data_IF_520082298674
#
_entry.id   IF_520082298674
#
_cell.length_a   1.000
_cell.length_b   1.000
_cell.length_c   1.000
_cell.angle_alpha   90.00
_cell.angle_beta   90.00
_cell.angle_gamma   90.00
#
_symmetry.space_group_name_H-M   'P 1'
#
loop_
_entity.id
_entity.type
_entity.pdbx_description
1 polymer ?
#
# COMPACT_ATOMS: atom_id res chain seq x y z
N UNK A 1 25.83 9.96 -9.15
CA UNK A 1 25.55 8.84 -7.75
C UNK A 1 24.94 9.42 -6.51
N UNK A 2 24.03 8.53 -6.34
CA UNK A 2 23.15 8.91 -4.76
C UNK A 2 23.39 7.60 -3.82
N UNK A 3 23.27 8.13 -2.55
CA UNK A 3 22.68 7.17 -1.47
C UNK A 3 21.68 6.65 -1.79
N UNK A 4 20.97 5.73 -1.91
CA UNK A 4 19.83 4.93 -1.80
C UNK A 4 19.36 3.87 -1.62
N UNK A 5 18.44 3.39 -0.93
CA UNK A 5 17.80 2.27 -0.10
C UNK A 5 18.33 2.57 1.36
N UNK A 6 17.72 2.62 2.03
CA UNK A 6 17.75 3.00 3.52
C UNK A 6 17.66 1.64 4.61
N UNK A 7 17.46 0.95 3.62
CA UNK A 7 17.82 -0.89 4.15
C UNK A 7 19.34 -1.21 2.93
N UNK A 8 20.15 -1.66 3.89
CA UNK A 8 19.70 -2.56 4.74
C UNK A 8 20.95 -2.38 5.86
N UNK A 9 20.61 -2.36 7.03
CA UNK A 9 21.06 -2.40 8.38
C UNK A 9 21.99 -4.02 8.42
N UNK A 10 23.03 -3.89 8.15
CA UNK A 10 24.24 -4.75 8.77
C UNK A 10 24.02 -4.99 10.43
N UNK A 11 24.17 -6.37 11.02
CA UNK A 11 23.82 -6.20 12.40
C UNK A 11 25.20 -4.89 13.20
N UNK A 12 25.73 -4.44 12.24
CA UNK A 12 26.76 -3.29 12.99
C UNK A 12 26.13 -2.32 13.43
N UNK A 13 25.53 -1.92 12.28
CA UNK A 13 24.75 -0.98 12.26
C UNK A 13 23.48 -0.93 13.18
N UNK A 14 22.65 -1.92 13.38
CA UNK A 14 21.91 -2.10 14.64
C UNK A 14 22.41 -2.22 15.60
N UNK A 15 23.97 -2.47 16.23
CA UNK A 15 24.58 -2.34 17.33
C UNK A 15 24.85 -0.54 17.35
N UNK A 16 25.09 -0.18 16.94
CA UNK A 16 25.24 1.47 16.12
C UNK A 16 23.51 2.00 16.94
N UNK A 17 22.76 1.42 16.16
CA UNK A 17 21.30 2.04 16.78
C UNK A 17 21.35 1.80 18.59
N UNK A 18 21.78 0.45 18.63
CA UNK A 18 21.04 0.35 20.43
C UNK A 18 22.16 0.98 21.41
N UNK A 19 23.58 0.91 21.03
CA UNK A 19 24.43 1.56 22.12
C UNK A 19 24.74 2.90 21.79
N UNK A 20 23.39 3.65 21.87
CA UNK A 20 24.02 5.58 21.98
C UNK A 20 23.70 6.41 20.99
N UNK A 21 24.20 5.96 19.93
CA UNK A 21 24.80 6.92 19.38
C UNK A 21 22.80 7.38 18.25
N UNK A 22 22.40 7.00 18.36
CA UNK A 22 20.77 7.42 17.88
C UNK A 22 20.00 7.85 19.33
N UNK A 23 20.11 9.47 18.92
CA UNK A 23 18.96 9.53 20.17
C UNK A 23 17.26 9.09 20.37
N UNK A 24 16.67 8.72 21.44
CA UNK A 24 15.49 7.99 21.48
C UNK A 24 14.30 8.33 20.29
N UNK A 25 14.32 9.97 20.60
CA UNK A 25 13.34 11.13 19.89
C UNK A 25 13.19 10.74 18.28
N UNK A 26 14.58 10.35 17.36
CA UNK A 26 14.39 10.04 16.40
C UNK A 26 13.94 9.44 16.03
N UNK A 27 14.40 8.02 16.79
CA UNK A 27 13.41 6.72 16.56
C UNK A 27 12.01 6.70 16.85
N UNK A 28 11.87 7.14 18.08
CA UNK A 28 10.34 7.39 18.75
C UNK A 28 9.34 8.14 17.38
N UNK A 29 9.95 8.99 16.63
CA UNK A 29 9.65 9.57 15.31
C UNK A 29 8.73 9.00 14.29
N UNK A 30 9.70 7.81 13.72
CA UNK A 30 9.80 7.20 13.15
C UNK A 30 8.68 6.30 13.51
N UNK A 31 8.40 5.78 14.81
CA UNK A 31 7.67 4.56 15.14
C UNK A 31 6.58 5.11 15.19
N UNK A 32 6.29 6.54 15.65
CA UNK A 32 5.14 7.37 15.81
C UNK A 32 4.27 7.31 14.77
N UNK A 33 5.42 7.65 13.66
CA UNK A 33 4.60 8.00 11.92
C UNK A 33 3.97 7.08 11.29
N UNK A 34 5.08 5.34 11.18
CA UNK A 34 4.58 4.51 10.61
C UNK A 34 4.06 2.91 10.74
N UNK A 35 4.08 2.83 12.31
CA UNK A 35 3.37 1.98 13.02
C UNK A 35 1.95 1.56 12.83
N UNK A 36 1.12 2.81 11.69
CA UNK A 36 -0.13 2.39 11.42
C UNK A 36 -0.44 1.87 10.22
N UNK A 37 0.73 2.16 8.96
CA UNK A 37 0.63 2.16 7.74
C UNK A 37 1.72 2.13 7.03
N UNK A 38 2.79 1.64 7.62
CA UNK A 38 4.59 1.65 7.02
C UNK A 38 3.99 0.43 5.69
N UNK A 39 3.37 -0.41 5.36
CA UNK A 39 3.87 -1.53 4.53
C UNK A 39 2.34 -1.47 4.18
N UNK A 40 1.56 -0.68 4.26
CA UNK A 40 0.16 0.21 3.05
C UNK A 40 0.67 1.04 2.44
N UNK A 41 1.53 1.83 2.80
CA UNK A 41 1.96 3.12 2.05
C UNK A 41 3.42 2.70 1.13
N UNK A 42 2.60 3.00 -0.17
CA UNK A 42 3.13 2.60 -1.54
C UNK A 42 4.26 3.34 -1.84
N UNK A 43 4.78 4.37 -1.16
CA UNK A 43 6.09 5.07 -0.59
C UNK A 43 6.74 4.59 0.04
N UNK A 44 6.73 3.23 0.64
CA UNK A 44 7.89 2.47 0.99
C UNK A 44 7.89 1.32 1.11
N UNK A 45 6.99 0.54 0.37
CA UNK A 45 6.50 -0.98 0.72
C UNK A 45 5.87 -0.86 -0.99
N UNK A 46 5.96 -2.18 -1.11
CA UNK A 46 5.49 -2.45 -2.58
C UNK A 46 4.93 -4.20 -2.36
N UNK A 47 3.80 -4.45 -2.22
CA UNK A 47 3.46 -6.38 -2.09
C UNK A 47 4.67 -7.45 -3.52
N UNK A 48 4.77 -7.79 -2.94
CA UNK A 48 5.63 -8.88 -4.20
C UNK A 48 5.59 -10.61 -3.75
N UNK A 49 5.41 -11.04 -4.44
CA UNK A 49 5.35 -12.19 -4.96
C UNK A 49 6.54 -13.03 -3.20
N UNK A 50 5.45 -13.75 -2.68
CA UNK A 50 6.55 -14.85 -1.91
C UNK A 50 7.08 -15.90 -1.64
N UNK A 51 8.55 -16.22 -1.44
CA UNK A 51 9.24 -17.06 -1.68
C UNK A 51 9.05 -18.15 -1.23
N UNK A 52 8.97 -18.02 0.38
CA UNK A 52 8.73 -19.08 1.83
C UNK A 52 7.42 -19.34 2.08
N UNK A 53 6.73 -19.07 2.34
CA UNK A 53 5.16 -18.54 2.70
C UNK A 53 4.34 -19.08 1.61
N UNK A 54 3.51 -19.71 2.36
CA UNK A 54 2.01 -19.81 0.83
C UNK A 54 0.49 -19.56 2.18
N UNK A 55 -0.29 -19.51 1.50
CA UNK A 55 -1.96 -19.57 2.11
C UNK A 55 -2.43 -17.84 2.85
N UNK A 56 -3.33 -18.14 3.17
CA UNK A 56 -4.66 -16.72 3.02
C UNK A 56 -3.46 -16.23 3.72
N UNK A 57 -2.83 -16.20 5.23
CA UNK A 57 -2.20 -15.32 6.40
C UNK A 57 -0.67 -15.31 5.76
N UNK A 58 -0.40 -15.75 4.28
CA UNK A 58 1.14 -15.32 4.01
C UNK A 58 1.28 -13.89 3.68
N UNK A 59 1.74 -12.97 3.56
CA UNK A 59 1.82 -11.56 3.33
C UNK A 59 3.32 -11.26 3.13
N UNK A 60 3.66 -10.73 1.83
CA UNK A 60 5.01 -10.50 1.12
C UNK A 60 5.43 -8.83 0.73
N UNK A 61 6.25 -8.43 1.16
CA UNK A 61 6.52 -7.43 1.08
C UNK A 61 7.79 -7.15 0.22
N UNK A 62 8.23 -6.00 -0.83
CA UNK A 62 9.34 -5.29 -0.91
C UNK A 62 9.86 -4.22 0.22
N UNK A 63 10.79 -3.49 0.32
CA UNK A 63 10.78 -2.61 1.53
C UNK A 63 12.29 -1.89 0.72
N UNK A 64 12.13 -1.14 -0.59
CA UNK A 64 13.33 -0.45 -1.10
C UNK A 64 13.69 0.73 -0.78
N UNK A 65 13.49 1.38 0.63
CA UNK A 65 13.61 2.56 1.30
C UNK A 65 12.57 3.31 0.45
N UNK A 66 12.43 5.14 1.20
CA UNK A 66 11.44 5.83 0.20
C UNK A 66 12.47 6.72 -0.55
N UNK A 67 11.71 7.24 -1.64
CA UNK A 67 12.26 8.01 -2.77
C UNK A 67 12.63 9.65 -1.76
N UNK A 68 11.93 10.43 -0.84
CA UNK A 68 12.27 11.22 -0.13
C UNK A 68 13.57 10.68 1.07
N UNK A 69 14.24 9.77 1.25
CA UNK A 69 15.73 9.24 1.15
C UNK A 69 16.90 9.36 0.73
N UNK A 70 16.49 9.36 -0.85
CA UNK A 70 17.28 9.42 -1.85
C UNK A 70 17.96 10.56 -1.68
N UNK A 71 19.81 10.63 -1.81
CA UNK A 71 20.77 11.67 -1.51
C UNK A 71 21.60 12.16 -2.47
N UNK A 72 21.93 13.22 -2.73
CA UNK A 72 22.82 13.12 -3.63
C UNK A 72 24.65 13.08 -2.85
N UNK A 73 25.38 12.25 -3.30
CA UNK A 73 26.70 11.74 -2.40
C UNK A 73 27.44 13.09 -2.37
N UNK A 74 27.59 14.02 -3.76
CA UNK A 74 28.23 15.00 -3.28
C UNK A 74 27.61 16.28 -2.64
N UNK A 75 26.29 16.38 -2.86
CA UNK A 75 25.41 17.67 -2.31
C UNK A 75 25.29 17.52 -0.58
N UNK A 76 24.99 16.56 0.03
CA UNK A 76 24.89 15.92 0.84
C UNK A 76 23.18 16.79 1.24
N UNK A 77 22.58 16.83 -0.45
CA UNK A 77 21.12 17.32 -0.53
C UNK A 77 20.06 15.98 -0.65
N UNK A 78 18.70 16.21 -0.21
CA UNK A 78 18.34 15.72 -1.40
C UNK A 78 17.71 15.66 -2.28
N UNK A 79 17.70 14.58 -3.52
CA UNK A 79 17.33 14.90 -4.57
C UNK A 79 16.14 15.22 -4.91
N UNK A 80 14.97 15.31 -4.02
CA UNK A 80 13.67 15.72 -4.28
C UNK A 80 13.04 16.19 -3.16
N UNK A 81 12.69 17.95 -3.17
CA UNK A 81 12.66 18.84 -2.48
C UNK A 81 13.53 20.13 -2.65
N UNK A 82 13.07 21.20 -3.08
CA UNK A 82 12.80 22.34 -3.40
C UNK A 82 14.75 22.62 -4.01
N UNK A 83 15.04 21.94 -5.03
CA UNK A 83 16.32 21.77 -5.65
C UNK A 83 16.26 22.76 -6.97
N UNK A 84 15.23 23.02 -7.35
CA UNK A 84 14.57 22.90 -9.05
C UNK A 84 15.40 22.03 -10.00
N UNK A 85 15.97 20.91 -9.40
CA UNK A 85 16.69 19.89 -10.77
C UNK A 85 15.76 19.64 -11.16
N UNK A 86 16.03 18.70 -12.18
CA UNK A 86 15.14 17.64 -13.22
C UNK A 86 14.31 16.64 -12.12
N UNK A 87 14.60 16.48 -10.98
CA UNK A 87 14.24 15.51 -10.10
C UNK A 87 13.10 15.91 -9.47
N UNK A 88 12.63 17.44 -9.50
CA UNK A 88 11.48 18.15 -8.62
C UNK A 88 10.02 18.15 -9.57
N UNK A 89 10.20 17.48 -11.22
CA UNK A 89 8.91 17.32 -12.15
C UNK A 89 8.68 16.12 -12.10
N UNK A 90 7.15 16.28 -12.53
CA UNK A 90 6.08 15.03 -12.92
C UNK A 90 7.29 13.16 -13.79
N UNK A 91 8.43 13.95 -13.69
CA UNK A 91 9.24 12.13 -14.03
C UNK A 91 9.08 11.71 -13.11
N UNK A 92 9.75 10.22 -13.66
CA UNK A 92 10.55 9.56 -12.48
C UNK A 92 11.99 9.14 -12.24
N UNK A 93 11.89 8.35 -11.47
CA UNK A 93 13.34 8.59 -10.58
C UNK A 93 13.72 6.87 -10.46
N UNK A 94 14.56 6.49 -11.56
CA UNK A 94 14.74 5.11 -11.32
C UNK A 94 16.54 5.10 -10.46
N UNK A 95 15.89 4.33 -9.42
CA UNK A 95 17.63 3.78 -8.88
C UNK A 95 17.64 2.36 -8.92
N UNK A 96 18.79 2.19 -9.50
CA UNK A 96 19.49 0.70 -9.57
C UNK A 96 20.39 0.50 -8.60
N UNK A 97 19.65 -1.45 -8.85
CA UNK A 97 20.77 -2.11 -7.71
C UNK A 97 20.73 -1.72 -6.55
N UNK A 98 19.33 -1.00 -5.79
CA UNK A 98 19.62 -0.52 -4.05
C UNK A 98 19.15 -1.36 -3.22
N UNK A 99 19.81 -1.78 -2.26
CA UNK A 99 19.45 -2.70 -1.30
C UNK A 99 17.82 -2.54 -0.92
N UNK A 100 17.63 -3.28 -0.08
CA UNK A 100 16.10 -3.48 0.33
C UNK A 100 15.56 -5.16 1.19
N UNK A 101 14.77 -4.88 1.83
CA UNK A 101 14.21 -6.40 2.62
C UNK A 101 13.34 -6.75 2.21
N UNK A 102 13.35 -7.84 1.25
CA UNK A 102 11.85 -8.48 1.06
C UNK A 102 11.68 -9.24 2.63
N UNK A 103 10.42 -9.05 3.10
CA UNK A 103 9.62 -9.77 4.17
C UNK A 103 8.53 -10.52 3.93
N UNK A 104 8.50 -11.79 4.84
CA UNK A 104 7.32 -12.77 4.16
C UNK A 104 6.43 -12.69 6.01
N UNK A 105 5.62 -12.05 6.20
CA UNK A 105 4.87 -12.60 7.30
C UNK A 105 3.87 -13.77 7.13
N UNK A 106 3.83 -14.48 8.02
CA UNK A 106 2.80 -15.58 8.39
C UNK A 106 2.81 -16.39 9.57
N UNK A 107 1.70 -17.13 9.70
CA UNK A 107 1.58 -17.77 11.17
C UNK A 107 2.62 -18.20 11.79
N UNK A 108 2.59 -18.21 12.74
CA UNK A 108 4.00 -18.86 13.91
C UNK A 108 3.58 -20.46 13.76
N UNK A 109 4.86 -21.28 14.17
CA UNK A 109 4.34 -22.75 13.93
C UNK A 109 3.06 -23.03 15.11
N UNK A 110 2.23 -24.05 14.79
CA UNK A 110 1.27 -24.32 15.78
C UNK A 110 1.43 -24.88 16.90
N UNK A 111 0.74 -24.20 18.12
CA UNK A 111 1.38 -24.18 19.67
C UNK A 111 2.79 -23.82 19.61
N UNK A 112 3.08 -22.88 19.14
CA UNK A 112 4.26 -21.89 19.51
C UNK A 112 3.68 -20.91 20.89
N UNK A 113 4.38 -21.12 21.54
CA UNK A 113 5.22 -19.90 23.18
C UNK A 113 6.16 -19.53 23.38
N UNK A 114 5.91 -18.21 23.30
CA UNK A 114 7.24 -17.80 23.85
C UNK A 114 7.59 -18.15 25.51
N UNK A 115 8.95 -18.01 26.13
CA UNK A 115 9.63 -18.26 26.78
C UNK A 115 9.69 -16.54 27.80
N UNK A 116 8.48 -16.53 28.43
CA UNK A 116 7.95 -15.00 29.27
C UNK A 116 9.69 -14.20 30.29
N UNK A 117 10.01 -15.09 30.24
CA UNK A 117 11.84 -14.65 31.00
C UNK A 117 12.67 -14.13 29.96
N UNK A 118 12.56 -15.07 28.91
CA UNK A 118 13.97 -14.92 28.11
C UNK A 118 13.62 -13.88 26.81
N UNK A 119 12.73 -14.16 26.63
CA UNK A 119 11.93 -13.21 25.10
C UNK A 119 10.86 -12.19 25.42
N UNK A 120 10.38 -12.12 26.32
CA UNK A 120 9.10 -10.71 26.80
C UNK A 120 9.74 -9.97 27.80
N UNK A 121 9.04 -8.87 27.56
CA UNK A 121 9.39 -7.72 27.75
C UNK A 121 8.10 -6.42 28.61
N UNK A 122 8.00 -6.57 29.67
CA UNK A 122 6.63 -5.31 29.90
C UNK A 122 7.07 -3.65 30.12
N UNK A 123 6.82 -3.05 28.89
CA UNK A 123 7.01 -1.51 28.65
C UNK A 123 5.97 -0.51 28.86
N UNK A 124 5.83 0.62 28.90
CA UNK A 124 4.99 1.47 28.98
C UNK A 124 4.66 1.67 30.40
N UNK A 125 5.04 1.47 31.22
CA UNK A 125 5.36 1.66 33.00
C UNK A 125 4.33 3.47 33.27
N UNK A 126 5.08 4.00 32.35
CA UNK A 126 3.79 5.47 32.30
C UNK A 126 2.87 5.57 32.16
N UNK A 127 2.18 6.28 33.18
CA UNK A 127 0.82 6.22 33.19
C UNK A 127 0.25 4.80 33.37
N UNK A 128 0.44 4.08 33.98
CA UNK A 128 0.24 2.42 33.57
C UNK A 128 -0.28 2.09 32.29
N UNK A 129 0.11 2.63 31.19
CA UNK A 129 -0.22 2.27 30.02
C UNK A 129 0.02 0.59 29.59
N UNK A 130 0.67 0.07 30.05
CA UNK A 130 0.67 -1.55 29.76
C UNK A 130 0.72 -2.27 28.66
N UNK A 131 2.19 -2.80 27.93
CA UNK A 131 2.23 -3.13 26.73
C UNK A 131 3.39 -4.18 27.47
N UNK A 132 2.98 -5.30 26.25
CA UNK A 132 3.94 -6.62 26.53
C UNK A 132 4.09 -7.28 25.07
N UNK A 133 5.68 -7.01 25.30
CA UNK A 133 5.99 -7.90 24.03
C UNK A 133 6.82 -8.70 24.09
N UNK A 134 6.97 -9.46 23.00
CA UNK A 134 7.92 -10.47 22.76
C UNK A 134 8.32 -10.80 21.57
N UNK A 135 9.77 -11.11 21.69
CA UNK A 135 10.30 -11.74 20.73
C UNK A 135 11.03 -13.23 20.11
N UNK A 136 11.19 -13.84 19.68
CA UNK A 136 11.92 -14.86 19.71
C UNK A 136 12.18 -15.33 18.21
N UNK A 137 13.53 -16.46 17.74
CA UNK A 137 13.78 -16.85 16.80
C UNK A 137 13.16 -18.05 17.10
N UNK A 138 12.82 -18.31 15.64
CA UNK A 138 12.54 -19.95 15.27
C UNK A 138 12.98 -20.51 13.65
N UNK A 139 14.52 -21.08 13.87
CA UNK A 139 14.88 -21.47 12.90
C UNK A 139 15.78 -19.52 12.22
N UNK A 140 15.20 -19.79 10.97
CA UNK A 140 15.39 -18.19 10.22
C UNK A 140 14.51 -16.96 10.41
N UNK A 141 13.41 -17.16 11.04
CA UNK A 141 12.22 -16.65 11.39
C UNK A 141 12.33 -15.81 12.81
N UNK A 142 12.03 -14.67 12.96
CA UNK A 142 11.50 -13.71 13.95
C UNK A 142 10.18 -13.85 14.05
N UNK A 143 9.90 -14.65 15.48
CA UNK A 143 8.34 -14.72 15.62
C UNK A 143 8.45 -13.21 16.77
N UNK A 144 7.26 -12.61 16.47
CA UNK A 144 7.26 -11.27 17.39
C UNK A 144 5.53 -11.53 17.75
N UNK A 145 5.21 -11.10 18.93
CA UNK A 145 3.57 -11.16 19.61
C UNK A 145 3.60 -10.00 20.44
N UNK A 146 2.62 -9.73 20.88
CA UNK A 146 2.29 -8.32 22.10
C UNK A 146 0.73 -8.40 22.74
N UNK A 147 1.10 -8.06 23.39
CA UNK A 147 -0.20 -7.90 24.27
C UNK A 147 -0.16 -6.62 25.22
N UNK A 148 -1.69 -5.87 24.74
CA UNK A 148 -2.26 -4.68 25.34
C UNK A 148 -3.35 -4.78 27.19
N UNK A 149 -2.56 -3.86 28.08
CA UNK A 149 -3.55 -4.00 29.57
C UNK A 149 -4.92 -3.52 28.75
N UNK A 150 -5.79 -4.27 28.87
CA UNK A 150 -7.23 -3.83 28.47
C UNK A 150 -7.72 -2.75 29.70
N UNK A 151 -8.53 -2.16 29.19
CA UNK A 151 -9.36 -0.66 29.91
C UNK A 151 -9.70 -0.58 31.03
N UNK A 152 -10.12 -1.92 31.20
CA UNK A 152 -10.80 -2.48 32.85
C UNK A 152 -9.40 -2.41 33.99
N UNK A 153 -8.48 -2.94 33.64
CA UNK A 153 -6.98 -3.11 34.33
C UNK A 153 -6.43 -1.66 34.16
N UNK A 154 -6.36 -0.98 33.49
CA UNK A 154 -5.53 0.30 32.46
C UNK A 154 -6.49 1.38 33.76
N UNK A 155 -7.56 1.14 33.42
CA UNK A 155 -8.28 2.35 34.26
C UNK A 155 -8.32 2.44 35.92
N UNK A 156 -8.27 1.36 36.35
CA UNK A 156 -7.48 1.00 37.80
C UNK A 156 -6.53 1.40 38.13
N UNK A 157 -5.26 1.83 36.95
CA UNK A 157 -3.84 1.97 37.18
C UNK A 157 -3.42 0.94 38.06
N UNK A 158 -3.62 -0.48 37.17
CA UNK A 158 -3.08 -1.85 37.60
C UNK A 158 -2.85 -2.73 36.67
N UNK A 159 -1.78 -2.30 35.61
CA UNK A 159 -1.55 -2.95 34.76
C UNK A 159 0.00 -3.71 34.59
N UNK A 160 0.51 -3.26 35.95
CA UNK A 160 1.91 -3.38 36.18
C UNK A 160 1.89 -4.25 37.84
N UNK A 161 0.11 -4.51 38.31
CA UNK A 161 0.31 -5.24 39.72
C UNK A 161 -0.74 -6.32 39.02
N UNK A 162 -1.59 -6.00 38.53
CA UNK A 162 -2.40 -7.52 37.50
C UNK A 162 -2.08 -7.65 36.19
N UNK A 163 -0.87 -8.58 36.55
CA UNK A 163 -0.23 -9.00 34.90
C UNK A 163 -0.75 -10.43 34.23
N UNK A 164 -1.69 -10.72 34.60
CA UNK A 164 -2.90 -11.41 33.98
C UNK A 164 -3.19 -11.27 31.74
N UNK A 165 -3.10 -9.89 31.88
CA UNK A 165 -3.21 -9.53 30.63
C UNK A 165 -1.76 -10.05 29.60
N UNK A 166 -0.85 -10.80 30.42
CA UNK A 166 0.29 -10.83 29.58
C UNK A 166 0.59 -12.53 29.55
N UNK A 167 -0.97 -13.03 29.94
CA UNK A 167 -0.75 -14.78 29.96
C UNK A 167 -0.77 -15.36 28.83
N UNK A 168 -1.63 -14.63 28.00
CA UNK A 168 -1.97 -14.86 26.26
C UNK A 168 -1.48 -13.83 25.69
N UNK A 169 -1.00 -13.82 24.54
CA UNK A 169 -0.98 -12.96 23.21
C UNK A 169 -1.85 -12.96 22.49
N UNK A 170 -2.35 -11.35 22.70
CA UNK A 170 -2.91 -10.64 21.92
C UNK A 170 -3.14 -10.96 19.99
N UNK A 171 -1.93 -11.00 19.92
CA UNK A 171 -1.57 -10.89 18.51
C UNK A 171 -0.02 -11.54 18.13
N UNK A 172 -0.10 -12.33 16.71
CA UNK A 172 1.25 -13.27 16.90
C UNK A 172 1.93 -13.06 15.04
N UNK A 173 2.83 -13.23 14.89
CA UNK A 173 3.55 -13.10 13.56
C UNK A 173 4.19 -13.75 13.82
N UNK A 174 4.71 -14.74 12.83
CA UNK A 174 6.41 -14.63 12.15
C UNK A 174 6.65 -14.07 11.23
N UNK A 175 8.34 -13.58 10.81
CA UNK A 175 8.80 -13.14 9.93
C UNK A 175 9.93 -13.80 9.34
N UNK A 176 9.90 -13.65 7.86
CA UNK A 176 11.50 -14.38 7.55
C UNK A 176 11.37 -12.94 6.65
N UNK A 177 13.13 -12.17 6.69
CA UNK A 177 13.66 -11.41 6.34
C UNK A 177 14.97 -12.14 5.68
N UNK A 178 14.84 -10.98 4.46
CA UNK A 178 15.93 -11.51 3.38
C UNK A 178 15.80 -9.86 2.99
N UNK A 179 17.39 -10.24 2.18
CA UNK A 179 18.23 -8.86 2.11
C UNK A 179 18.08 -9.05 0.53
N UNK A 180 17.81 -8.09 -0.34
CA UNK A 180 17.86 -7.85 -2.15
C UNK A 180 17.78 -6.73 -2.27
N UNK A 181 18.92 -6.87 -3.25
CA UNK A 181 19.22 -5.58 -4.13
C UNK A 181 17.79 -5.52 -5.47
N UNK A 182 17.25 -4.40 -5.66
CA UNK A 182 16.57 -4.18 -6.86
C UNK A 182 16.82 -3.01 -7.66
N UNK A 183 16.31 -2.80 -8.56
CA UNK A 183 15.79 -1.76 -9.55
C UNK A 183 14.46 -0.84 -8.98
N UNK A 184 14.26 0.26 -8.31
CA UNK A 184 13.14 0.69 -7.63
C UNK A 184 13.01 2.63 -8.73
N UNK A 185 11.68 1.90 -9.19
CA UNK A 185 11.05 3.26 -10.52
C UNK A 185 9.84 4.19 -9.02
N UNK A 186 10.36 5.34 -8.95
CA UNK A 186 9.42 5.89 -8.00
C UNK A 186 8.92 7.32 -8.73
N UNK A 187 8.24 7.56 -8.61
CA UNK A 187 7.59 9.06 -9.19
C UNK A 187 8.12 10.46 -8.76
N UNK A 188 8.44 10.96 -9.17
CA UNK A 188 9.07 12.23 -8.75
C UNK A 188 8.00 13.59 -8.26
N UNK A 189 6.68 12.81 -8.31
CA UNK A 189 5.64 14.04 -8.24
C UNK A 189 5.20 13.63 -6.58
N UNK A 190 4.89 12.48 -6.04
CA UNK A 190 4.16 12.04 -4.83
C UNK A 190 5.61 10.65 -3.75
N UNK A 191 6.46 10.62 -4.65
CA UNK A 191 7.67 9.29 -4.16
C UNK A 191 7.16 8.00 -3.59
N UNK A 192 5.90 7.91 -4.53
CA UNK A 192 5.27 6.30 -4.42
C UNK A 192 6.60 5.58 -5.42
N UNK A 193 6.33 4.26 -5.15
CA UNK A 193 6.92 3.19 -6.04
C UNK A 193 5.96 3.19 -6.70
N UNK A 194 6.63 3.34 -8.22
CA UNK A 194 5.66 2.92 -9.54
C UNK A 194 5.98 1.67 -9.49
N UNK A 195 7.62 0.42 -9.73
CA UNK A 195 7.77 -0.84 -10.40
C UNK A 195 9.19 -0.91 -9.19
N UNK A 196 9.25 -2.01 -9.07
CA UNK A 196 10.68 -2.81 -8.54
C UNK A 196 10.46 -3.88 -9.74
N UNK A 197 11.98 -3.44 -10.06
CA UNK A 197 12.50 -4.26 -11.64
C UNK A 197 13.82 -5.12 -11.01
N UNK A 198 14.49 -6.80 -11.55
CA UNK A 198 15.88 -6.84 -11.18
C UNK A 198 16.30 -7.02 -9.68
N UNK A 199 15.55 -7.88 -9.26
CA UNK A 199 15.14 -8.38 -7.85
C UNK A 199 16.37 -9.70 -8.01
N UNK A 200 17.71 -8.80 -7.55
CA UNK A 200 18.52 -10.17 -7.01
C UNK A 200 18.37 -11.23 -6.32
N UNK A 201 18.98 -12.77 -6.21
CA UNK A 201 18.67 -13.79 -5.37
C UNK A 201 18.38 -13.81 -3.91
N UNK A 202 17.60 -13.92 -2.91
CA UNK A 202 17.46 -13.91 -1.52
C UNK A 202 18.40 -14.15 -0.59
N UNK A 203 19.00 -13.07 -0.08
CA UNK A 203 20.39 -13.54 0.90
C UNK A 203 19.45 -13.51 2.07
N UNK A 204 19.32 -14.56 2.35
CA UNK A 204 18.97 -14.41 4.42
C UNK A 204 19.70 -13.51 5.20
N UNK A 205 18.70 -12.61 5.74
CA UNK A 205 19.71 -11.59 6.71
C UNK A 205 19.35 -12.50 8.12
N UNK A 206 20.45 -12.65 8.98
CA UNK A 206 20.86 -13.16 10.35
C UNK A 206 20.05 -11.55 11.70
N UNK A 207 18.97 -11.32 11.08
CA UNK A 207 18.45 -10.54 12.50
C UNK A 207 17.81 -11.19 13.43
N UNK A 208 18.34 -11.26 14.64
CA UNK A 208 17.77 -11.99 15.48
C UNK A 208 16.98 -11.29 16.49
N UNK A 209 15.90 -11.75 17.27
CA UNK A 209 15.53 -11.27 18.79
C UNK A 209 16.37 -10.45 19.73
N UNK A 210 17.54 -10.80 19.71
CA UNK A 210 18.48 -10.11 20.61
C UNK A 210 19.43 -8.82 19.77
N UNK A 211 19.07 -8.92 18.63
CA UNK A 211 19.09 -7.48 18.17
C UNK A 211 18.23 -6.73 18.06
N UNK A 212 16.78 -6.98 18.10
CA UNK A 212 15.86 -6.13 17.99
C UNK A 212 15.10 -5.62 19.57
N UNK A 213 15.22 -6.77 20.15
CA UNK A 213 14.76 -6.68 21.15
C UNK A 213 15.17 -5.30 22.25
N UNK A 214 16.29 -4.95 22.57
CA UNK A 214 17.25 -3.55 22.48
C UNK A 214 17.07 -2.68 22.01
N UNK A 215 16.30 -2.37 20.92
CA UNK A 215 16.11 -1.62 19.92
C UNK A 215 14.39 -0.93 20.44
N UNK A 216 13.54 -2.23 20.82
CA UNK A 216 12.13 -2.06 21.11
C UNK A 216 12.24 -1.28 22.60
N UNK A 217 12.94 -2.18 23.27
CA UNK A 217 13.33 -1.60 24.97
C UNK A 217 13.63 -0.05 24.99
N UNK A 218 14.57 0.26 24.19
CA UNK A 218 14.91 1.67 24.21
C UNK A 218 13.81 2.86 23.82
N UNK A 219 13.19 2.22 22.56
CA UNK A 219 12.29 3.79 22.11
C UNK A 219 10.71 3.19 23.09
N UNK A 220 10.63 2.52 23.57
CA UNK A 220 9.67 2.15 24.90
C UNK A 220 9.76 2.07 26.33
N UNK A 221 10.80 2.74 26.48
CA UNK A 221 11.99 2.60 27.75
C UNK A 221 10.46 3.80 28.74
N UNK A 222 10.64 3.29 29.40
CA UNK A 222 9.94 3.93 31.33
C UNK A 222 10.04 5.35 30.84
N UNK A 223 9.43 6.43 30.96
CA UNK A 223 9.63 7.93 31.71
C UNK A 223 9.26 8.15 32.42
N UNK A 224 9.97 9.57 33.01
CA UNK A 224 9.74 9.94 34.44
C UNK A 224 8.11 10.80 33.83
N UNK A 225 7.24 10.58 35.30
CA UNK A 225 6.29 11.27 34.88
C UNK A 225 5.57 12.48 34.97
N UNK A 226 6.79 13.28 34.56
CA UNK A 226 6.73 14.60 34.94
C UNK A 226 7.43 15.08 33.05
N UNK A 227 6.08 15.20 32.26
CA UNK A 227 6.18 15.73 30.68
C UNK A 227 6.68 17.54 30.99
N UNK A 228 7.70 17.68 31.20
CA UNK A 228 8.18 18.84 31.95
C UNK A 228 8.83 19.43 30.37
N UNK A 229 8.40 20.45 29.85
CA UNK A 229 9.31 21.38 28.85
C UNK A 229 10.96 21.68 29.31
N UNK A 230 10.89 22.18 30.83
CA UNK A 230 12.29 22.83 31.51
C UNK A 230 12.89 21.18 32.11
N UNK A 231 12.73 19.86 31.89
CA UNK A 231 13.50 18.89 31.99
C UNK A 231 14.08 18.47 30.40
N UNK A 232 15.92 18.12 30.43
CA UNK A 232 16.52 18.41 29.86
C UNK A 232 15.92 17.29 28.80
N UNK A 233 15.48 15.99 28.66
CA UNK A 233 15.11 14.91 28.51
C UNK A 233 13.89 14.85 27.92
N UNK A 234 13.36 16.53 28.26
CA UNK A 234 11.48 16.32 27.43
C UNK A 234 11.32 16.17 26.21
N UNK A 235 12.23 15.84 25.26
CA UNK A 235 12.16 15.99 23.65
C UNK A 235 11.72 13.99 23.96
N UNK A 236 12.45 13.15 24.29
CA UNK A 236 12.46 11.87 24.72
C UNK A 236 11.50 11.54 25.43
N UNK A 237 11.18 12.13 26.19
CA UNK A 237 9.68 11.43 27.41
C UNK A 237 8.69 11.79 26.61
N UNK A 238 8.64 13.24 25.73
CA UNK A 238 7.04 13.15 25.07
C UNK A 238 6.56 12.48 24.41
N UNK A 239 8.15 12.27 23.87
CA UNK A 239 7.99 11.43 22.26
C UNK A 239 8.02 10.05 22.77
N UNK A 240 8.24 9.18 23.33
CA UNK A 240 8.22 7.77 24.39
C UNK A 240 6.52 7.87 24.88
N UNK A 241 6.44 8.94 25.79
CA UNK A 241 4.75 8.73 26.02
C UNK A 241 3.75 8.83 24.74
N UNK A 242 4.16 9.84 23.69
CA UNK A 242 3.07 10.02 22.49
C UNK A 242 3.10 8.08 21.73
N UNK A 243 3.92 7.78 22.13
CA UNK A 243 4.21 6.10 21.34
C UNK A 243 3.51 5.17 22.21
N UNK A 244 3.47 5.45 23.26
CA UNK A 244 2.75 4.39 24.90
C UNK A 244 1.86 4.41 24.41
N UNK A 245 1.14 5.88 24.09
CA UNK A 245 0.05 6.41 24.10
C UNK A 245 -0.88 6.06 23.08
N UNK A 246 -0.17 6.28 22.34
CA UNK A 246 -1.07 5.91 20.82
C UNK A 246 -0.95 4.55 20.21
N UNK A 247 0.08 3.58 20.73
CA UNK A 247 0.01 1.92 20.65
C UNK A 247 -1.16 1.90 21.76
N UNK A 248 -0.46 1.87 22.62
CA UNK A 248 -1.58 1.21 24.06
C UNK A 248 -3.16 1.58 23.80
N UNK A 249 -3.39 3.17 23.60
CA UNK A 249 -4.97 3.23 23.65
C UNK A 249 -5.52 2.88 21.79
N UNK A 250 -4.87 2.81 20.94
CA UNK A 250 -5.34 2.06 19.60
C UNK A 250 -5.46 0.54 19.85
N UNK A 251 -4.50 -0.06 20.19
CA UNK A 251 -4.54 -1.76 20.29
C UNK A 251 -6.49 -2.00 21.71
N UNK A 252 -5.61 -1.13 22.77
CA UNK A 252 -6.91 -0.92 23.37
C UNK A 252 -8.22 -0.58 22.83
N UNK A 253 -8.54 -0.17 21.87
CA UNK A 253 -9.97 0.33 21.27
C UNK A 253 -10.02 -0.76 20.27
N UNK A 254 -9.11 -1.15 20.24
CA UNK A 254 -8.99 -2.34 18.29
C UNK A 254 -10.04 -3.77 19.47
N UNK A 255 -9.17 -4.05 20.93
CA UNK A 255 -9.55 -4.73 21.70
C UNK A 255 -10.84 -5.17 22.79
N UNK A 256 -11.47 -3.98 23.01
CA UNK A 256 -12.22 -3.57 23.50
C UNK A 256 -13.69 -3.34 22.65
N UNK A 257 -13.50 -2.05 21.79
CA UNK A 257 -15.23 -2.15 20.94
C UNK A 257 -14.79 -2.53 19.41
N UNK A 258 -13.33 -3.68 19.08
CA UNK A 258 -13.51 -3.88 17.39
C UNK A 258 -13.21 -5.10 17.16
N UNK A 259 -13.77 -6.04 18.31
CA UNK A 259 -12.71 -7.46 18.54
C UNK A 259 -12.72 -8.26 17.30
N UNK A 260 -13.58 -8.11 16.17
CA UNK A 260 -14.01 -8.40 15.01
C UNK A 260 -12.73 -8.04 13.87
N UNK A 261 -12.51 -6.85 14.35
CA UNK A 261 -11.00 -6.81 13.47
C UNK A 261 -10.01 -7.31 13.49
N UNK A 262 -9.14 -8.14 14.06
CA UNK A 262 -8.18 -8.73 15.23
C UNK A 262 -6.97 -8.77 14.13
N UNK A 263 -7.60 -8.56 12.56
CA UNK A 263 -6.61 -8.56 11.61
C UNK A 263 -5.62 -6.68 11.84
N UNK A 264 -6.17 -6.19 11.90
CA UNK A 264 -6.22 -4.45 12.37
C UNK A 264 -4.80 -4.38 13.20
N UNK A 265 -4.81 -4.92 14.41
CA UNK A 265 -3.46 -4.95 15.44
C UNK A 265 -2.75 -5.89 15.01
N UNK A 266 -2.97 -6.93 13.97
CA UNK A 266 -1.72 -7.76 13.87
C UNK A 266 -1.00 -7.18 12.82
N UNK A 267 -1.26 -6.26 11.69
CA UNK A 267 -1.03 -5.61 10.79
C UNK A 267 -0.19 -4.63 11.36
N UNK A 268 -0.92 -3.48 12.19
CA UNK A 268 -0.01 -2.94 13.38
C UNK A 268 1.78 -3.46 13.95
N UNK A 269 1.29 -4.53 14.33
CA UNK A 269 2.62 -5.49 14.95
C UNK A 269 3.79 -5.67 13.72
N UNK A 270 3.02 -5.90 12.54
CA UNK A 270 3.61 -6.21 11.49
C UNK A 270 4.78 -4.68 11.04
N UNK A 271 3.73 -3.54 10.80
CA UNK A 271 4.26 -2.39 10.74
C UNK A 271 5.28 -1.84 11.55
N UNK A 272 5.29 -2.18 13.08
CA UNK A 272 5.67 -1.52 14.00
C UNK A 272 7.33 -2.96 14.09
N UNK A 273 7.71 -3.89 13.74
CA UNK A 273 8.66 -4.72 13.32
C UNK A 273 9.39 -4.44 12.48
N UNK A 274 8.58 -3.95 11.39
CA UNK A 274 9.24 -3.43 9.82
C UNK A 274 9.67 -1.91 9.93
N UNK A 275 9.63 -0.90 11.10
CA UNK A 275 10.20 0.49 11.16
C UNK A 275 11.56 0.66 11.15
N UNK A 276 11.95 -0.28 11.82
CA UNK A 276 13.43 -0.37 12.43
C UNK A 276 14.25 -0.63 10.99
N UNK A 277 13.76 -1.79 10.15
CA UNK A 277 14.31 -2.18 8.65
C UNK A 277 14.58 -0.98 8.16
N UNK A 278 13.26 -0.22 7.94
CA UNK A 278 13.10 0.76 6.84
C UNK A 278 14.03 2.02 7.11
N UNK A 279 13.97 2.46 7.95
CA UNK A 279 14.46 3.48 8.84
C UNK A 279 15.45 3.81 9.72
N UNK A 280 15.97 3.21 10.00
CA UNK A 280 17.37 2.54 11.01
C UNK A 280 18.58 3.50 10.08
N UNK A 281 18.73 3.52 9.03
CA UNK A 281 19.74 4.34 8.37
C UNK A 281 19.53 5.68 8.50
N UNK A 282 18.52 6.31 8.02
CA UNK A 282 17.41 7.50 8.05
C UNK A 282 17.42 7.95 9.86
N UNK A 283 17.39 7.35 10.40
CA UNK A 283 17.38 7.40 11.82
C UNK A 283 19.02 7.75 12.36
N UNK A 284 20.12 6.68 11.86
CA UNK A 284 21.94 6.94 12.04
C UNK A 284 22.01 8.41 11.13
N UNK A 285 21.57 8.69 9.83
CA UNK A 285 21.55 9.75 9.51
C UNK A 285 21.41 11.38 10.36
N UNK A 286 20.43 10.98 10.51
CA UNK A 286 19.51 12.12 11.20
C UNK A 286 19.67 12.27 12.14
N UNK A 287 20.94 11.47 13.17
CA UNK A 287 20.66 11.46 14.88
C UNK A 287 22.53 11.70 14.71
N UNK A 288 22.80 11.25 13.88
CA UNK A 288 24.82 11.55 14.27
C UNK A 288 25.31 12.13 13.25
N UNK A 289 24.15 12.19 12.19
CA UNK A 289 25.36 12.28 10.83
C UNK A 289 26.47 11.76 10.37
N UNK A 290 26.49 10.62 10.71
CA UNK A 290 27.85 9.26 10.22
C UNK A 290 27.56 9.10 8.77
N UNK A 291 28.72 8.90 8.51
CA UNK A 291 28.77 8.46 7.36
C UNK A 291 28.01 7.67 6.72
N UNK A 292 27.01 7.53 5.81
CA UNK A 292 26.50 6.10 5.04
C UNK A 292 27.41 4.99 4.98
N UNK A 293 27.08 4.03 4.75
CA UNK A 293 27.50 2.52 4.12
C UNK A 293 27.97 2.85 3.27
N UNK A 294 29.09 2.56 2.32
CA UNK A 294 29.55 2.27 1.20
C UNK A 294 28.45 1.29 0.20
N UNK A 295 27.94 0.44 0.97
CA UNK A 295 26.82 -0.50 -0.11
C UNK A 295 25.88 0.23 -0.32
N UNK A 296 25.37 1.53 0.29
CA UNK A 296 23.97 2.16 0.05
C UNK A 296 24.49 2.87 -1.47
N UNK A 297 25.92 2.68 -2.05
CA UNK A 297 26.00 3.82 -2.96
C UNK A 297 25.39 3.23 -3.96
N UNK A 298 24.81 3.93 -4.90
CA UNK A 298 23.97 3.63 -6.50
C UNK A 298 23.62 4.72 -7.26
N UNK A 299 23.40 4.39 -8.44
CA UNK A 299 23.38 5.21 -9.15
C UNK A 299 21.65 5.72 -9.27
N UNK A 300 21.18 6.75 -9.68
CA UNK A 300 19.63 7.07 -9.99
C UNK A 300 19.70 7.83 -11.29
N UNK A 301 18.40 7.95 -11.86
CA UNK A 301 18.53 8.16 -13.70
C UNK A 301 16.93 8.59 -13.21
N UNK A 302 17.08 10.19 -13.77
CA UNK A 302 15.80 10.64 -14.36
C UNK A 302 14.98 9.88 -15.24
N UNK A 303 13.69 9.47 -15.44
CA UNK A 303 12.90 8.90 -16.44
C UNK A 303 11.68 9.05 -16.69
N UNK A 304 11.61 9.17 -18.23
CA UNK A 304 9.89 9.47 -18.35
C UNK A 304 9.04 8.51 -18.31
N UNK A 305 8.07 8.76 -17.51
CA UNK A 305 6.88 7.78 -17.50
C UNK A 305 6.02 7.98 -18.46
N UNK A 306 5.76 6.67 -18.96
CA UNK A 306 4.96 6.31 -19.64
C UNK A 306 3.37 5.59 -19.42
N UNK A 307 2.40 5.99 -19.05
CA UNK A 307 1.50 5.31 -18.78
C UNK A 307 0.90 4.22 -19.59
N UNK A 308 0.79 3.18 -20.03
CA UNK A 308 0.16 2.26 -20.68
C UNK A 308 -0.88 1.97 -20.38
N UNK A 309 -2.10 1.59 -20.45
CA UNK A 309 -3.30 0.78 -20.06
C UNK A 309 -2.94 -0.10 -20.58
N UNK A 310 -2.62 -1.22 -18.99
CA UNK A 310 -2.88 -2.80 -18.99
C UNK A 310 -4.04 -3.23 -18.62
N UNK A 311 -5.03 -3.56 -19.40
CA UNK A 311 -5.99 -4.68 -19.61
C UNK A 311 -5.65 -6.00 -19.79
N UNK A 312 -6.19 -6.61 -18.66
CA UNK A 312 -5.85 -8.23 -18.73
C UNK A 312 -6.47 -8.91 -20.23
N UNK A 313 -5.63 -9.79 -20.76
CA UNK A 313 -5.73 -10.28 -22.02
C UNK A 313 -7.45 -11.34 -22.04
N UNK A 314 -8.03 -11.72 -21.20
CA UNK A 314 -9.48 -12.13 -21.07
C UNK A 314 -10.52 -10.67 -21.11
N UNK A 315 -9.96 -10.17 -20.36
CA UNK A 315 -10.83 -8.43 -20.69
C UNK A 315 -10.85 -7.63 -21.64
N UNK A 316 -9.95 -7.94 -22.43
CA UNK A 316 -9.73 -7.57 -23.83
C UNK A 316 -10.80 -8.33 -24.63
N UNK A 317 -10.56 -9.85 -24.75
CA UNK A 317 -11.39 -10.58 -25.66
C UNK A 317 -12.79 -10.75 -25.13
N UNK A 318 -13.37 -10.66 -23.80
CA UNK A 318 -14.78 -10.16 -23.69
C UNK A 318 -15.01 -8.66 -23.86
N UNK A 319 -14.38 -7.96 -24.01
CA UNK A 319 -14.59 -6.80 -24.38
C UNK A 319 -15.08 -6.80 -25.98
N UNK A 320 -13.85 -7.47 -26.36
CA UNK A 320 -13.76 -7.61 -27.94
C UNK A 320 -15.55 -8.47 -28.81
N UNK A 321 -15.33 -9.27 -27.91
CA UNK A 321 -16.01 -10.82 -28.42
C UNK A 321 -17.81 -9.99 -28.45
N UNK A 322 -18.19 -8.87 -27.00
CA UNK A 322 -19.25 -8.17 -26.64
C UNK A 322 -19.29 -7.18 -28.13
N UNK A 323 -18.50 -6.47 -27.75
CA UNK A 323 -18.23 -5.54 -29.41
C UNK A 323 -18.60 -6.06 -30.54
N UNK A 324 -18.26 -6.89 -30.94
CA UNK A 324 -18.24 -7.59 -32.29
C UNK A 324 -20.06 -7.91 -32.18
N UNK A 325 -19.90 -8.71 -31.05
CA UNK A 325 -21.65 -9.37 -31.01
C UNK A 325 -22.61 -8.20 -31.42
N UNK A 326 -22.55 -7.05 -30.74
CA UNK A 326 -23.38 -5.85 -30.62
C UNK A 326 -23.46 -5.24 -32.36
N UNK A 327 -22.05 -4.97 -32.76
CA UNK A 327 -21.55 -4.79 -33.76
C UNK A 327 -22.42 -5.85 -34.81
N UNK A 328 -22.36 -6.87 -35.36
CA UNK A 328 -23.39 -7.83 -35.86
C UNK A 328 -24.36 -7.75 -36.18
N UNK A 329 -24.96 -7.70 -34.24
CA UNK A 329 -26.16 -7.52 -34.13
C UNK A 329 -26.80 -5.96 -34.91
N UNK A 330 -26.65 -5.09 -34.46
CA UNK A 330 -26.98 -4.13 -35.17
C UNK A 330 -26.81 -4.02 -36.31
N UNK A 331 -26.20 -4.73 -37.15
CA UNK A 331 -25.76 -5.10 -38.60
C UNK A 331 -26.81 -5.68 -39.35
N UNK A 332 -27.50 -6.94 -38.39
CA UNK A 332 -28.00 -7.86 -38.83
C UNK A 332 -29.71 -6.94 -38.51
N UNK A 333 -29.99 -6.26 -37.54
CA UNK A 333 -31.21 -5.47 -37.56
C UNK A 333 -31.33 -4.39 -38.53
N UNK A 334 -30.07 -3.91 -39.17
CA UNK A 334 -30.51 -3.26 -40.44
C UNK A 334 -30.46 -3.62 -41.66
N UNK A 335 -30.18 -4.69 -41.80
CA UNK A 335 -30.13 -5.50 -42.88
C UNK A 335 -31.65 -5.69 -43.36
N UNK A 336 -32.11 -6.92 -41.88
CA UNK A 336 -33.49 -7.57 -41.81
C UNK A 336 -34.48 -6.04 -41.69
N UNK A 337 -34.62 -4.81 -41.66
CA UNK A 337 -35.04 -3.61 -41.77
C UNK A 337 -35.21 -3.38 -42.89
N UNK A 338 -33.76 -3.50 -43.89
CA UNK A 338 -33.70 -3.21 -45.64
C UNK A 338 -34.71 -4.21 -46.21
N UNK A 339 -34.59 -5.45 -45.63
CA UNK A 339 -34.99 -6.68 -46.52
C UNK A 339 -36.44 -6.49 -46.07
N UNK A 340 -36.88 -6.49 -45.21
CA UNK A 340 -38.63 -6.71 -44.43
C UNK A 340 -39.10 -5.29 -44.80
N UNK A 341 -38.26 -4.18 -44.98
CA UNK A 341 -39.16 -2.79 -45.31
C UNK A 341 -40.12 -2.69 -46.39
N UNK A 342 -40.96 -3.20 -46.41
CA UNK A 342 -41.86 -2.95 -47.51
C UNK A 342 -42.64 -1.07 -47.74
N UNK A 343 -41.53 -0.22 -47.55
CA UNK A 343 -41.60 1.34 -47.64
C UNK A 343 -40.06 1.57 -47.50
N UNK A 344 -39.79 2.31 -48.48
CA UNK A 344 -38.57 2.90 -48.83
C UNK A 344 -39.41 4.19 -47.64
N UNK A 345 -37.82 4.47 -46.77
CA UNK A 345 -39.01 5.15 -45.35
C UNK A 345 -39.34 6.80 -46.76
N UNK A 346 -40.44 6.69 -46.48
CA UNK A 346 -40.99 8.24 -47.56
C UNK A 346 -40.45 9.38 -46.77
N UNK A 347 -38.90 9.64 -47.39
CA UNK A 347 -38.25 10.56 -47.13
C UNK A 347 -39.25 11.79 -47.47
N UNK A 348 -40.06 12.59 -46.13
CA UNK A 348 -40.21 13.85 -46.80
C UNK A 348 -39.58 14.99 -47.24
N UNK A 349 -40.49 14.85 -48.34
CA UNK A 349 -39.77 16.12 -49.58
C UNK A 349 -39.29 17.18 -48.98
N UNK A 350 -39.09 17.10 -47.86
CA UNK A 350 -38.23 18.26 -46.96
C UNK A 350 -37.10 17.22 -46.00
N UNK A 351 -35.98 16.82 -46.62
CA UNK A 351 -34.99 16.46 -45.67
C UNK A 351 -35.11 16.88 -44.12
N UNK A 352 -34.95 18.39 -43.86
CA UNK A 352 -34.79 19.40 -42.91
C UNK A 352 -35.65 18.71 -41.75
N UNK A 353 -37.09 18.81 -42.38
CA UNK A 353 -37.91 18.47 -41.13
C UNK A 353 -38.00 16.79 -40.51
N UNK A 354 -37.29 15.93 -41.37
CA UNK A 354 -37.53 14.92 -40.77
C UNK A 354 -36.55 14.42 -39.74
N UNK A 355 -35.20 15.17 -39.41
CA UNK A 355 -34.33 15.10 -38.33
C UNK A 355 -34.93 15.85 -36.84
N UNK A 356 -35.88 16.86 -37.45
CA UNK A 356 -36.32 18.11 -35.88
C UNK A 356 -37.64 17.15 -36.08
N UNK A 357 -38.89 15.93 -36.24
CA UNK A 357 -39.41 14.69 -36.01
C UNK A 357 -38.86 13.44 -35.37
N UNK A 358 -37.63 13.32 -34.95
CA UNK A 358 -36.98 12.30 -34.06
C UNK A 358 -36.76 13.01 -32.79
N UNK A 359 -36.56 14.80 -32.70
CA UNK A 359 -36.19 15.34 -31.53
C UNK A 359 -37.68 14.78 -30.60
N UNK A 360 -37.79 14.49 -29.49
CA UNK A 360 -38.70 14.21 -28.54
C UNK A 360 -38.94 15.46 -28.13
N UNK A 361 -40.05 16.36 -28.36
CA UNK A 361 -40.30 17.67 -28.27
C UNK A 361 -40.01 17.77 -26.72
N UNK A 362 -38.89 18.66 -26.25
CA UNK A 362 -39.15 19.49 -24.95
C UNK A 362 -40.79 20.03 -24.43
N UNK A 363 -41.62 18.88 -23.14
CA UNK A 363 -42.84 19.27 -22.93
C UNK A 363 -42.53 20.82 -21.63
N UNK A 364 -42.85 22.21 -23.07
CA UNK A 364 -43.11 23.10 -22.42
C UNK A 364 -43.08 24.77 -23.26
N UNK A 365 -42.92 24.18 -24.26
CA UNK A 365 -43.37 25.55 -25.49
C UNK A 365 -44.41 25.33 -25.65
N UNK A 366 -46.26 26.62 -25.00
CA UNK A 366 -46.81 26.88 -25.55
C UNK A 366 -46.60 28.09 -26.40
N UNK A 367 -47.40 28.46 -27.62
CA UNK A 367 -47.29 29.85 -27.96
C UNK A 367 -46.30 30.29 -28.92
N UNK A 368 -46.72 29.89 -30.03
CA UNK A 368 -46.40 30.84 -31.54
C UNK A 368 -47.22 31.84 -31.21
N UNK A 369 -47.14 32.80 -30.67
CA UNK A 369 -47.54 34.54 -31.45
C UNK A 369 -46.86 35.42 -31.44
N UNK A 370 -46.19 36.00 -32.60
CA UNK A 370 -47.03 36.56 -33.72
C UNK A 370 -46.71 37.83 -33.15
N UNK A 371 -46.22 39.15 -33.86
CA UNK A 371 -46.21 40.39 -33.99
C UNK A 371 -45.13 41.12 -32.82
N UNK A 372 -44.66 42.10 -33.65
CA UNK A 372 -44.06 43.30 -33.26
C UNK A 372 -43.12 43.96 -32.39
N UNK A 373 -42.35 44.85 -33.12
CA UNK A 373 -40.88 45.62 -32.73
C UNK A 373 -41.18 46.98 -31.92
N UNK A 374 -39.97 47.68 -31.28
CA UNK A 374 -39.14 47.56 -30.56
C UNK A 374 -39.10 48.73 -28.92
N UNK A 375 -39.19 48.88 -28.32
CA UNK A 375 -38.72 50.01 -27.30
C UNK A 375 -38.40 49.94 -26.33
N UNK A 376 -37.83 50.96 -25.95
CA UNK A 376 -36.18 51.17 -24.56
C UNK A 376 -37.30 51.11 -23.13
N UNK A 377 -36.56 50.87 -22.22
CA UNK A 377 -36.33 51.79 -21.27
C UNK A 377 -37.46 50.98 -19.67
N UNK A 378 -36.02 51.01 -18.46
CA UNK A 378 -36.37 50.93 -17.09
C UNK A 378 -37.30 50.15 -16.47
N UNK A 379 -36.11 49.43 -15.22
CA UNK A 379 -36.02 49.97 -13.52
C UNK A 379 -37.57 49.36 -13.03
N UNK A 380 -37.26 49.20 -12.42
CA UNK A 380 -37.86 48.85 -10.90
C UNK A 380 -38.58 46.99 -11.03
N UNK A 381 -38.10 46.31 -10.12
CA UNK A 381 -38.31 46.28 -8.72
C UNK A 381 -39.86 45.89 -8.24
N UNK A 382 -39.67 44.74 -7.12
CA UNK A 382 -40.75 44.46 -6.12
C UNK A 382 -42.16 42.94 -6.44
N UNK A 383 -41.66 42.31 -5.53
CA UNK A 383 -42.40 41.09 -5.08
C UNK A 383 -43.61 40.98 -5.70
N UNK A 384 -44.53 39.81 -5.77
CA UNK A 384 -44.47 38.60 -4.55
C UNK A 384 -46.29 38.21 -4.78
N UNK A 385 -46.30 36.56 -4.70
CA UNK A 385 -47.52 35.70 -4.24
C UNK A 385 -48.06 35.81 -5.33
N UNK A 386 -48.51 34.21 -5.40
CA UNK A 386 -49.13 33.44 -5.18
C UNK A 386 -50.57 33.09 -6.13
N UNK A 387 -50.97 31.36 -6.21
CA UNK A 387 -51.78 30.83 -6.28
C UNK A 387 -52.86 30.86 -7.72
N UNK A 388 -53.17 29.43 -8.03
CA UNK A 388 -54.18 29.20 -9.30
C UNK A 388 -54.00 27.88 -9.51
N UNK A 389 -54.94 27.82 -8.83
CA UNK A 389 -54.85 25.64 -8.82
C UNK A 389 -56.20 24.86 -9.36
N UNK A 390 -56.11 25.07 -10.94
CA UNK A 390 -57.54 24.37 -11.14
C UNK A 390 -56.60 23.22 -12.49
N UNK A 391 -58.14 22.12 -12.33
CA UNK A 391 -57.59 20.60 -12.18
C UNK A 391 -57.25 20.03 -13.43
N UNK A 392 -56.65 18.66 -12.82
CA UNK A 392 -56.11 17.65 -13.74
C UNK A 392 -57.42 16.70 -14.30
N UNK A 393 -57.51 16.54 -15.20
CA UNK A 393 -58.15 15.75 -15.71
C UNK A 393 -57.27 14.41 -16.50
N UNK A 394 -57.41 13.24 -15.71
CA UNK A 394 -56.58 11.99 -16.24
C UNK A 394 -57.04 11.48 -17.62
N UNK A 395 -56.43 11.83 -18.56
CA UNK A 395 -56.57 10.75 -19.61
C UNK A 395 -55.30 9.17 -19.61
N UNK A 396 -55.64 8.41 -19.43
CA UNK A 396 -55.45 7.24 -19.13
C UNK A 396 -54.51 6.84 -20.41
N UNK A 397 -53.48 7.22 -20.82
CA UNK A 397 -52.60 6.75 -21.10
C UNK A 397 -51.66 5.74 -21.45
N UNK A 398 -52.27 4.27 -22.08
CA UNK A 398 -51.05 3.00 -21.61
C UNK A 398 -50.11 3.68 -22.32
N UNK A 399 -49.13 3.28 -21.85
CA UNK A 399 -47.39 3.76 -22.50
C UNK A 399 -47.33 2.44 -23.24
N UNK A 400 -47.30 3.23 -24.59
CA UNK A 400 -46.27 2.20 -25.86
C UNK A 400 -45.52 1.58 -25.54
N UNK A 401 -44.85 0.59 -25.92
CA UNK A 401 -43.93 -0.54 -26.23
C UNK A 401 -42.54 0.16 -26.19
N UNK A 402 -42.20 1.62 -26.64
CA UNK A 402 -40.94 2.32 -26.62
C UNK A 402 -40.43 2.70 -25.16
N UNK A 403 -41.92 2.99 -24.49
CA UNK A 403 -41.63 3.65 -23.10
C UNK A 403 -41.00 2.78 -21.98
N UNK A 404 -41.69 1.73 -21.94
CA UNK A 404 -41.28 -0.12 -21.67
C UNK A 404 -39.43 -0.17 -21.75
N UNK A 405 -38.94 0.00 -22.84
CA UNK A 405 -37.63 0.04 -22.99
C UNK A 405 -36.84 1.05 -22.50
N UNK A 406 -37.51 2.04 -22.71
CA UNK A 406 -36.50 3.07 -21.80
C UNK A 406 -36.48 2.94 -20.77
N UNK A 407 -38.10 2.77 -19.75
CA UNK A 407 -37.62 2.31 -18.50
C UNK A 407 -36.65 0.89 -18.49
N UNK A 408 -36.68 -0.13 -18.90
CA UNK A 408 -35.55 -1.17 -18.88
C UNK A 408 -34.08 -0.17 -19.04
N UNK A 409 -33.92 0.41 -19.87
CA UNK A 409 -32.43 1.22 -20.34
C UNK A 409 -32.04 1.94 -18.86
N UNK A 410 -33.11 2.58 -18.19
CA UNK A 410 -32.93 3.68 -17.37
C UNK A 410 -32.42 3.06 -16.06
N UNK A 411 -33.08 1.15 -15.71
CA UNK A 411 -31.80 0.53 -14.89
C UNK A 411 -30.92 0.41 -15.04
N UNK A 412 -30.20 0.53 -16.22
CA UNK A 412 -28.64 -0.07 -16.00
C UNK A 412 -27.64 0.88 -15.91
N UNK A 413 -27.99 1.67 -15.08
CA UNK A 413 -26.89 2.88 -15.06
C UNK A 413 -26.10 2.82 -13.61
N UNK A 414 -26.45 1.77 -12.62
CA UNK A 414 -26.02 1.49 -11.35
C UNK A 414 -24.93 0.10 -12.01
N UNK A 415 -24.70 -0.42 -12.68
CA UNK A 415 -23.69 -1.34 -13.13
C UNK A 415 -22.29 -0.63 -13.55
N UNK A 416 -22.09 0.21 -13.70
CA UNK A 416 -21.07 0.93 -14.61
C UNK A 416 -20.43 1.42 -13.50
N UNK A 417 -20.60 1.84 -12.11
CA UNK A 417 -19.46 2.12 -11.29
C UNK A 417 -19.08 1.13 -10.50
N UNK A 418 -19.06 -0.04 -11.02
CA UNK A 418 -18.68 -1.12 -9.77
C UNK A 418 -17.18 -2.09 -10.71
N UNK A 419 -17.13 -1.07 -11.53
CA UNK A 419 -15.79 -2.02 -12.33
C UNK A 419 -14.40 -0.87 -11.93
N UNK A 420 -14.66 0.08 -11.45
CA UNK A 420 -13.61 1.22 -11.17
C UNK A 420 -12.58 0.91 -9.96
N UNK A 421 -12.69 -0.34 -10.15
CA UNK A 421 -11.35 -0.78 -8.78
C UNK A 421 -10.05 -0.72 -9.66
N UNK A 422 -9.48 -0.07 -9.70
CA UNK A 422 -8.31 0.14 -10.17
C UNK A 422 -7.19 -0.26 -9.43
N UNK A 423 -6.75 -1.71 -9.65
CA UNK A 423 -5.67 -2.71 -9.28
C UNK A 423 -4.69 -2.48 -10.75
N UNK A 424 -3.75 -1.58 -10.54
CA UNK A 424 -3.06 -1.31 -10.88
C UNK A 424 -1.83 -2.53 -10.89
N UNK A 425 -1.80 -3.57 -11.85
CA UNK A 425 -0.61 -4.77 -12.07
C UNK A 425 -0.04 -4.18 -13.12
N UNK A 426 1.32 -4.32 -12.73
CA UNK A 426 2.64 -4.19 -13.50
C UNK A 426 2.77 -5.46 -13.83
N UNK A 427 2.72 -5.75 -15.37
CA UNK A 427 2.58 -6.87 -15.86
C UNK A 427 4.03 -6.88 -16.34
N UNK A 428 5.12 -7.32 -15.96
CA UNK A 428 6.36 -7.80 -16.35
C UNK A 428 5.75 -8.81 -18.40
N UNK A 429 6.67 -8.11 -19.12
CA UNK A 429 6.96 -9.42 -20.30
C UNK A 429 7.12 -10.94 -20.14
N UNK A 430 6.29 -11.84 -20.48
CA UNK A 430 6.66 -12.96 -20.22
C UNK A 430 8.58 -13.30 -20.80
N UNK A 431 9.20 -13.61 -20.81
CA UNK A 431 10.59 -14.30 -20.69
C UNK A 431 10.09 -15.53 -21.26
N UNK A 432 10.52 -15.44 -23.16
CA UNK A 432 10.42 -15.80 -24.08
C UNK A 432 10.73 -17.84 -23.60
N UNK A 433 9.56 -18.25 -24.19
CA UNK A 433 9.25 -19.98 -24.10
C UNK A 433 10.18 -20.39 -25.37
N UNK A 434 11.20 -20.49 -25.71
CA UNK A 434 11.91 -21.13 -26.37
C UNK A 434 13.20 -21.51 -26.27
N UNK A 435 13.88 -22.21 -25.05
CA UNK A 435 14.64 -23.32 -25.30
C UNK A 435 14.56 -24.41 -24.89
N UNK A 436 13.72 -25.36 -25.09
CA UNK A 436 13.72 -26.67 -25.09
C UNK A 436 13.59 -27.38 -26.55
N UNK A 437 13.98 -27.64 -27.46
CA UNK A 437 14.52 -28.60 -28.31
C UNK A 437 16.00 -28.56 -29.24
N UNK A 438 16.74 -29.31 -28.82
CA UNK A 438 17.79 -30.29 -29.44
C UNK A 438 18.94 -30.95 -28.40
N UNK A 439 18.53 -31.64 -28.12
CA UNK A 439 19.95 -33.01 -28.11
C UNK A 439 19.76 -33.90 -26.91
N UNK A 440 19.42 -35.19 -27.69
CA UNK A 440 19.67 -36.38 -26.84
C UNK A 440 20.09 -36.83 -28.60
N UNK A 441 21.22 -37.55 -28.13
CA UNK A 441 21.93 -38.96 -28.63
C UNK A 441 23.26 -38.60 -28.18
N UNK A 442 24.00 -39.97 -27.27
CA UNK A 442 25.56 -39.90 -27.46
C UNK A 442 26.17 -40.12 -26.26
N UNK A 443 25.54 -41.45 -25.13
CA UNK A 443 26.69 -42.45 -24.69
C UNK A 443 28.14 -42.27 -24.89
N UNK A 444 28.76 -42.39 -23.60
CA UNK A 444 30.28 -42.94 -23.28
C UNK A 444 30.37 -42.57 -21.84
N UNK A 445 29.99 -43.39 -20.86
CA UNK A 445 31.20 -44.51 -20.39
C UNK A 445 32.98 -43.98 -19.50
N UNK A 446 33.35 -44.71 -18.27
CA UNK A 446 34.35 -44.40 -17.73
C UNK A 446 34.81 -43.01 -17.47
N UNK A 447 35.33 -43.23 -16.29
CA UNK A 447 35.72 -43.93 -15.04
C UNK A 447 36.06 -42.76 -13.71
N UNK A 448 35.71 -43.48 -12.41
CA UNK A 448 36.61 -44.12 -11.94
C UNK A 448 37.77 -43.26 -10.48
N UNK A 449 37.48 -43.38 -9.27
CA UNK A 449 38.20 -43.17 -8.39
C UNK A 449 37.68 -42.08 -7.42
N UNK A 450 37.40 -42.16 -5.96
CA UNK A 450 38.22 -42.46 -4.76
C UNK A 450 38.78 -41.49 -4.78
N UNK A 451 38.59 -40.66 -3.26
CA UNK A 451 39.85 -40.57 -3.00
C UNK A 451 39.04 -40.20 -1.06
N UNK A 452 38.78 -40.59 0.15
CA UNK A 452 38.42 -40.40 1.37
C UNK A 452 39.87 -40.84 2.24
N UNK A 453 39.62 -40.22 3.24
CA UNK A 453 40.83 -40.09 4.53
C UNK A 453 41.62 -38.51 3.71
N UNK A 454 41.55 -37.85 5.03
CA UNK A 454 42.51 -37.83 6.46
C UNK A 454 42.44 -36.75 7.25
N UNK A 455 41.38 -37.08 8.38
CA UNK A 455 42.44 -35.87 9.37
C UNK A 455 42.49 -34.94 10.26
N UNK A 456 41.72 -33.63 11.16
CA UNK A 456 42.12 -34.30 12.69
C UNK A 456 43.19 -33.38 12.88
N UNK A 457 42.72 -32.89 14.16
CA UNK A 457 43.52 -32.42 15.27
C UNK A 457 44.51 -30.58 14.88
N UNK A 458 43.85 -29.80 15.48
CA UNK A 458 44.73 -29.21 16.66
C UNK A 458 44.13 -28.25 17.63
N UNK A 459 44.22 -28.93 19.33
CA UNK A 459 44.18 -27.54 19.80
C UNK A 459 44.74 -26.60 20.61
N UNK A 460 44.77 -25.73 21.40
CA UNK A 460 45.67 -25.14 22.33
C UNK A 460 47.03 -23.96 21.86
N UNK A 461 46.81 -23.00 21.77
CA UNK A 461 47.10 -22.13 22.23
C UNK A 461 46.20 -20.89 23.08
#
# INVERSE_FOLDING_TARGET
MVFAGVAPLTPELINGFVKSTIPAWVANFFWLCFTYGLLSDNRFAIPIQPISCSGPECRSFFLPGGAAYVRDRHADQRLIGDTKLPWDSETAIRVRSAPGYHLEFHAPPSGWTFNRESDCVAVGQTEDEGLYICLANHGTDLIAGWSVCPFEIWGLKSCFVNTTWQDEMDQITAVTMQNRFATTAYSGANFSILSVDDLSSPKLTEITAKDVMPIITKILAPIDRSINPSHPDWINNASTYAIHYALGSGLRYYKSYFPELDILPLDILRNFISVFLQFSTGAIYAGIGAPLPPELNTNATVVSVHYRAMADPWVLGVYGIVSLFLSLWAMGVLALACILGSGTPVASKFPEIDLISRYPGYPGYPGGKGEESPEKGADKSVDEHDLGVLPVSKVEQRPGLLTKIRALAAGSEGVLELISARRIRFGLPDSDESATRAFITGDSSAEGKRLQDSEAENDEE
#
